data_IF_038854760091
#
_entry.id   IF_038854760091
#
_cell.length_a   1.000
_cell.length_b   1.000
_cell.length_c   1.000
_cell.angle_alpha   90.00
_cell.angle_beta   90.00
_cell.angle_gamma   90.00
#
_symmetry.space_group_name_H-M   'P 1'
#
loop_
_entity.id
_entity.type
_entity.pdbx_description
1 polymer ?
#
# COMPACT_ATOMS: atom_id res chain seq x y z
N UNK A 1 2.16 18.65 13.24
CA UNK A 1 3.54 19.02 14.52
C UNK A 1 4.30 17.85 14.30
N UNK A 2 3.89 16.44 15.61
CA UNK A 2 5.07 15.98 15.55
C UNK A 2 5.60 14.98 14.23
N UNK A 3 5.19 14.75 13.41
CA UNK A 3 5.55 14.16 12.34
C UNK A 3 6.78 15.17 11.49
N UNK A 4 6.23 16.28 11.42
CA UNK A 4 7.33 17.37 11.13
C UNK A 4 8.97 17.62 11.73
N UNK A 5 8.42 17.76 13.15
CA UNK A 5 9.65 17.52 13.91
C UNK A 5 10.39 16.13 14.05
N UNK A 6 9.97 15.14 13.47
CA UNK A 6 10.46 13.89 13.12
C UNK A 6 11.34 13.63 12.04
N UNK A 7 10.36 13.87 11.26
CA UNK A 7 11.04 14.26 10.07
C UNK A 7 12.20 15.21 9.83
N UNK A 8 12.64 16.02 10.86
CA UNK A 8 13.47 17.33 11.01
C UNK A 8 14.86 16.64 11.21
N UNK A 9 14.36 15.53 12.74
CA UNK A 9 15.36 15.08 13.85
C UNK A 9 15.75 13.37 13.28
N UNK A 10 15.15 12.88 12.29
CA UNK A 10 15.55 11.84 11.49
C UNK A 10 16.86 11.61 11.15
N UNK A 11 17.67 10.75 11.37
CA UNK A 11 19.27 10.59 10.63
C UNK A 11 19.13 9.09 10.19
N UNK A 12 17.99 8.72 10.20
CA UNK A 12 18.17 7.08 9.41
C UNK A 12 17.36 6.92 8.36
N UNK A 13 16.65 7.92 8.09
CA UNK A 13 15.78 7.85 6.74
C UNK A 13 14.08 7.22 7.17
N UNK A 14 13.90 7.62 8.95
CA UNK A 14 12.88 6.76 9.34
C UNK A 14 13.05 5.84 9.35
N UNK A 15 14.10 4.90 8.99
CA UNK A 15 13.91 3.30 9.33
C UNK A 15 13.37 2.60 10.41
N UNK A 16 13.81 3.43 11.55
CA UNK A 16 13.32 2.78 13.23
C UNK A 16 11.37 2.81 12.83
N UNK A 17 11.13 4.20 12.57
CA UNK A 17 9.80 3.93 12.61
C UNK A 17 9.00 3.23 11.49
N UNK A 18 9.59 2.96 10.31
CA UNK A 18 9.33 1.75 9.31
C UNK A 18 9.06 0.58 10.09
N UNK A 19 10.53 0.33 10.65
CA UNK A 19 10.16 -1.14 11.04
C UNK A 19 9.41 -1.24 12.36
N UNK A 20 9.28 -0.16 13.42
CA UNK A 20 8.15 -0.10 14.51
C UNK A 20 6.68 -0.10 13.99
N UNK A 21 6.65 0.48 12.52
CA UNK A 21 5.48 0.24 12.54
C UNK A 21 4.40 -1.18 11.42
N UNK A 22 5.79 -1.73 10.75
CA UNK A 22 5.71 -3.10 10.30
C UNK A 22 5.29 -4.10 11.54
N UNK A 23 6.24 -4.11 12.58
CA UNK A 23 5.82 -4.52 13.86
C UNK A 23 4.51 -4.38 14.60
N UNK A 24 4.36 -3.39 14.87
CA UNK A 24 2.82 -3.13 15.16
C UNK A 24 1.52 -3.47 14.46
N UNK A 25 1.77 -3.79 12.88
CA UNK A 25 0.85 -4.02 12.00
C UNK A 25 0.50 -5.79 12.20
N UNK A 26 1.82 -6.15 12.39
CA UNK A 26 2.34 -7.54 12.27
C UNK A 26 1.35 -8.77 13.50
N UNK A 27 1.72 -7.77 14.54
CA UNK A 27 1.44 -8.71 15.73
C UNK A 27 0.74 -7.49 16.91
N UNK A 28 0.29 -6.39 16.95
CA UNK A 28 -0.72 -5.97 17.49
C UNK A 28 -2.34 -5.69 16.70
N UNK A 29 -2.16 -5.75 15.59
CA UNK A 29 -3.14 -4.72 14.59
C UNK A 29 -4.66 -5.28 15.19
N UNK A 30 -5.37 -6.22 15.44
CA UNK A 30 -5.80 -6.38 16.14
C UNK A 30 -6.74 -6.03 17.21
N UNK A 31 -5.95 -5.45 18.02
CA UNK A 31 -5.83 -4.95 19.61
C UNK A 31 -5.50 -3.63 19.81
N UNK A 32 -5.31 -3.00 18.36
CA UNK A 32 -5.15 -1.56 18.67
C UNK A 32 -6.78 -0.45 19.00
N UNK A 33 -6.51 0.50 19.53
CA UNK A 33 -8.08 1.35 19.41
C UNK A 33 -8.12 1.74 18.15
N UNK A 34 -9.44 2.40 17.20
CA UNK A 34 -9.73 2.36 16.40
C UNK A 34 -8.92 4.21 16.19
N UNK A 35 -9.03 5.37 17.25
CA UNK A 35 -8.03 6.30 16.91
C UNK A 35 -6.79 6.13 16.22
N UNK A 36 -5.95 4.80 17.11
CA UNK A 36 -4.62 4.61 16.51
C UNK A 36 -4.85 3.96 15.62
N UNK A 37 -5.31 3.48 15.01
CA UNK A 37 -5.76 2.92 13.56
C UNK A 37 -5.66 3.81 12.74
N UNK A 38 -7.01 4.76 12.60
CA UNK A 38 -7.06 6.21 11.81
C UNK A 38 -5.40 6.83 11.62
N UNK A 39 -4.56 7.52 12.72
CA UNK A 39 -3.74 7.56 13.10
C UNK A 39 -2.00 6.95 12.41
N UNK A 40 -1.81 5.50 12.43
CA UNK A 40 -1.58 4.80 11.55
C UNK A 40 -1.66 4.86 9.45
N UNK A 41 -3.02 5.13 9.59
CA UNK A 41 -3.01 4.95 8.37
C UNK A 41 -2.78 6.72 8.22
N UNK A 42 -3.26 7.73 8.58
CA UNK A 42 -2.50 8.47 8.25
C UNK A 42 -0.89 8.73 8.69
N UNK A 43 -0.17 8.43 9.55
CA UNK A 43 1.03 8.37 9.47
C UNK A 43 1.32 7.54 7.47
N UNK A 44 1.17 6.57 7.82
CA UNK A 44 1.29 5.80 6.11
C UNK A 44 1.51 6.75 5.06
N UNK A 45 0.35 7.61 4.59
CA UNK A 45 0.07 8.63 3.76
C UNK A 45 1.31 9.85 4.01
N UNK A 46 1.55 10.19 5.10
CA UNK A 46 2.33 11.39 5.26
C UNK A 46 3.80 10.63 4.38
N UNK A 47 3.89 9.78 5.11
CA UNK A 47 5.23 8.68 4.66
C UNK A 47 5.75 8.70 3.05
N UNK A 48 4.65 8.17 2.71
CA UNK A 48 4.59 7.80 0.78
C UNK A 48 4.51 9.26 0.22
N UNK A 49 3.59 10.24 0.82
CA UNK A 49 3.74 11.95 0.36
C UNK A 49 5.62 11.91 0.69
N UNK A 50 5.83 11.97 1.33
CA UNK A 50 7.41 12.38 1.57
C UNK A 50 7.99 11.80 1.04
N UNK A 51 7.77 10.69 0.26
CA UNK A 51 8.82 9.70 -0.83
C UNK A 51 9.58 8.96 0.03
N UNK A 52 8.83 8.32 1.39
CA UNK A 52 10.18 7.94 2.25
C UNK A 52 10.83 6.24 2.02
N UNK A 53 11.86 6.18 1.88
CA UNK A 53 12.09 4.88 1.23
C UNK A 53 11.77 3.65 2.19
N UNK A 54 11.47 2.75 1.58
CA UNK A 54 10.36 1.60 2.28
C UNK A 54 9.01 1.75 3.09
N UNK A 55 8.64 3.05 2.46
CA UNK A 55 7.38 2.81 2.59
C UNK A 55 6.21 2.23 1.74
N UNK A 56 6.41 1.65 0.87
CA UNK A 56 5.58 0.86 0.11
C UNK A 56 6.10 -0.53 0.86
N UNK A 57 6.58 -0.88 1.61
CA UNK A 57 6.74 -2.22 2.36
C UNK A 57 6.11 -1.74 3.66
N UNK A 58 5.67 -0.93 4.20
CA UNK A 58 4.61 -0.61 5.13
C UNK A 58 3.25 -0.81 4.27
N UNK A 59 3.05 -0.05 3.29
CA UNK A 59 1.78 -0.62 2.69
C UNK A 59 1.44 -1.83 2.62
N UNK A 60 2.44 -2.23 2.12
CA UNK A 60 1.97 -3.91 1.90
C UNK A 60 1.97 -4.67 3.05
N UNK A 61 2.24 -4.15 4.48
CA UNK A 61 1.64 -4.66 5.39
C UNK A 61 0.55 -4.32 6.17
N UNK A 62 -0.41 -3.39 5.69
CA UNK A 62 -1.08 -2.79 6.05
C UNK A 62 -2.22 -3.53 4.66
N UNK A 63 -2.04 -3.54 3.65
CA UNK A 63 -2.65 -4.60 2.79
C UNK A 63 -3.04 -6.16 3.49
N UNK A 64 -1.74 -6.48 4.14
CA UNK A 64 -2.28 -7.52 4.75
C UNK A 64 -3.18 -7.82 6.10
N UNK A 65 -3.13 -6.60 6.63
CA UNK A 65 -4.39 -7.03 8.04
C UNK A 65 -5.98 -6.61 7.16
N UNK A 66 -6.05 -6.38 5.42
CA UNK A 66 -7.92 -6.55 5.13
C UNK A 66 -7.79 -8.06 4.67
N UNK A 67 -8.57 -8.54 5.78
CA UNK A 67 -8.90 -9.97 5.77
C UNK A 67 -9.91 -10.14 4.32
N UNK A 68 -9.87 -11.17 3.29
CA UNK A 68 -10.47 -11.32 2.60
C UNK A 68 -11.64 -12.24 2.72
N UNK A 69 -13.13 -11.29 1.88
CA UNK A 69 -14.14 -12.10 2.07
C UNK A 69 -14.68 -11.52 3.72
N UNK A 70 -14.22 -11.02 4.22
CA UNK A 70 -14.89 -10.04 5.74
C UNK A 70 -15.34 -8.48 4.85
N UNK A 71 -16.90 -8.25 5.14
CA UNK A 71 -17.38 -7.20 4.74
C UNK A 71 -17.53 -6.23 6.25
N UNK A 72 -17.24 -6.43 7.12
CA UNK A 72 -17.36 -5.86 8.54
C UNK A 72 -16.93 -4.13 7.80
N UNK A 73 -17.43 -2.88 8.23
CA UNK A 73 -17.51 -1.87 8.35
C UNK A 73 -15.78 -1.11 8.65
N UNK A 74 -15.42 -2.34 9.50
CA UNK A 74 -13.77 -1.95 10.04
C UNK A 74 -12.75 -2.08 8.51
N UNK A 75 -12.95 -3.48 8.11
CA UNK A 75 -12.40 -3.67 7.31
C UNK A 75 -12.29 -3.48 5.80
N UNK A 76 -13.69 -2.87 5.62
CA UNK A 76 -13.55 -2.01 4.35
C UNK A 76 -13.31 -0.54 4.38
N UNK A 77 -13.40 -0.21 5.62
CA UNK A 77 -13.07 0.93 5.96
C UNK A 77 -11.50 1.26 5.91
N UNK A 78 -10.65 0.23 6.37
CA UNK A 78 -9.12 -0.02 6.04
C UNK A 78 -9.24 -0.35 4.59
N UNK A 79 -9.37 -0.77 3.88
CA UNK A 79 -9.26 -1.42 2.16
C UNK A 79 -9.42 0.08 1.80
N UNK A 80 -10.29 0.62 1.71
CA UNK A 80 -10.46 1.95 1.11
C UNK A 80 -9.76 2.86 1.40
N UNK A 81 -8.97 3.23 3.10
CA UNK A 81 -8.14 4.62 3.04
C UNK A 81 -6.58 3.77 2.10
N UNK A 82 -6.24 2.48 2.42
CA UNK A 82 -5.07 2.22 1.89
C UNK A 82 -4.79 2.38 -0.14
N UNK A 83 -6.55 2.46 -0.25
CA UNK A 83 -6.36 2.09 -1.69
C UNK A 83 -6.58 3.80 -2.02
N UNK A 84 -6.98 4.66 -1.45
CA UNK A 84 -6.78 5.85 -1.16
C UNK A 84 -5.61 6.19 -1.26
N UNK A 85 -4.97 5.68 -0.39
CA UNK A 85 -3.41 6.31 -0.35
C UNK A 85 -2.42 6.00 -1.51
N UNK A 86 -2.73 4.57 -2.07
CA UNK A 86 -2.10 3.96 -3.53
C UNK A 86 -2.58 4.75 -4.70
N UNK A 87 -3.39 4.86 -4.76
CA UNK A 87 -4.51 5.60 -6.04
C UNK A 87 -4.09 7.24 -6.12
N UNK A 88 -3.89 8.07 -4.97
CA UNK A 88 -3.75 9.73 -4.71
C UNK A 88 -2.52 10.25 -4.78
N UNK A 89 -1.96 9.53 -5.38
CA UNK A 89 -0.45 9.90 -6.11
C UNK A 89 -0.30 10.56 -7.80
N UNK A 90 -2.41 10.04 -8.12
CA UNK A 90 -2.43 10.26 -9.29
C UNK A 90 -2.65 11.76 -9.86
N UNK A 91 -3.15 12.42 -8.86
CA UNK A 91 -4.00 13.95 -8.73
C UNK A 91 -2.75 15.01 -8.47
N UNK A 92 -1.43 15.16 -8.17
CA UNK A 92 -1.12 16.31 -7.54
C UNK A 92 -0.52 16.86 -9.20
N UNK A 93 -1.08 18.11 -8.58
CA UNK A 93 -1.10 18.98 -9.89
C UNK A 93 -1.90 19.25 -11.56
N UNK A 94 -3.50 19.63 -11.70
CA UNK A 94 -3.82 20.18 -12.27
C UNK A 94 -4.61 21.40 -11.73
N UNK A 95 -4.77 21.85 -10.61
CA UNK A 95 -5.24 22.61 -9.74
C UNK A 95 -4.07 24.09 -9.18
N UNK A 96 -3.29 23.93 -9.77
CA UNK A 96 -2.56 25.52 -9.52
C UNK A 96 -2.02 26.08 -10.44
N UNK A 97 -2.62 26.10 -11.95
CA UNK A 97 -2.43 26.87 -13.08
C UNK A 97 -2.70 28.57 -12.96
N UNK A 98 -1.60 29.19 -11.61
CA UNK A 98 -1.49 30.51 -11.60
C UNK A 98 -0.62 30.83 -11.76
N UNK A 99 -0.61 31.37 -13.40
CA UNK A 99 0.31 32.43 -13.68
C UNK A 99 1.98 32.06 -13.72
N UNK A 100 2.66 31.85 -15.21
CA UNK A 100 4.14 32.00 -14.77
C UNK A 100 4.87 31.02 -14.62
N UNK A 101 5.46 29.42 -15.34
CA UNK A 101 6.39 29.34 -15.17
C UNK A 101 6.78 28.57 -16.65
N UNK A 102 8.11 28.37 -17.25
CA UNK A 102 8.26 27.91 -18.48
C UNK A 102 7.77 26.77 -18.62
N UNK A 103 7.93 26.60 -19.94
CA UNK A 103 7.63 24.54 -20.76
C UNK A 103 8.52 24.09 -20.80
N UNK A 104 9.85 24.67 -20.41
CA UNK A 104 11.12 23.63 -20.63
C UNK A 104 11.50 22.98 -19.26
N UNK A 105 11.25 23.35 -17.90
CA UNK A 105 11.45 22.70 -16.99
C UNK A 105 10.64 21.56 -16.71
N UNK A 106 9.50 20.91 -17.43
CA UNK A 106 8.97 19.42 -17.79
C UNK A 106 9.75 18.28 -17.96
N UNK A 107 10.97 18.30 -17.31
CA UNK A 107 12.06 17.11 -17.46
C UNK A 107 12.10 16.41 -16.46
N UNK A 108 11.63 15.43 -16.53
CA UNK A 108 12.12 14.26 -15.95
C UNK A 108 12.18 13.91 -14.59
N UNK A 109 11.10 13.86 -13.78
CA UNK A 109 10.81 13.23 -12.45
C UNK A 109 8.90 12.36 -12.48
N UNK A 110 9.35 11.63 -13.66
CA UNK A 110 8.37 10.56 -13.53
C UNK A 110 8.34 10.10 -12.34
N UNK A 111 7.81 10.29 -11.31
CA UNK A 111 7.66 9.69 -9.76
C UNK A 111 6.75 8.18 -10.40
N UNK A 112 7.44 7.30 -10.73
CA UNK A 112 6.28 5.99 -10.72
C UNK A 112 5.47 6.49 -9.66
N UNK A 113 4.22 6.45 -10.07
CA UNK A 113 2.86 6.15 -9.05
C UNK A 113 3.53 4.91 -7.89
N UNK A 114 3.22 5.20 -6.77
CA UNK A 114 3.90 4.21 -6.51
C UNK A 114 3.30 2.53 -6.19
N UNK A 115 2.03 2.56 -7.04
CA UNK A 115 1.70 1.38 -7.56
C UNK A 115 2.56 0.83 -8.27
N UNK A 116 3.35 1.02 -9.22
CA UNK A 116 4.68 0.31 -9.59
C UNK A 116 5.48 -0.11 -8.69
N UNK A 117 6.02 0.46 -7.79
CA UNK A 117 6.54 -0.19 -6.41
C UNK A 117 5.37 -1.49 -5.46
N UNK A 118 4.60 -1.27 -6.25
CA UNK A 118 3.53 -2.89 -5.83
C UNK A 118 3.89 -3.65 -6.91
N UNK A 119 4.14 -3.30 -8.26
CA UNK A 119 4.23 -4.19 -9.17
C UNK A 119 5.96 -5.19 -8.96
N UNK A 120 6.31 -4.74 -7.84
CA UNK A 120 7.86 -5.38 -8.05
C UNK A 120 8.00 -6.74 -6.45
N UNK A 121 5.97 -6.92 -6.41
CA UNK A 121 5.80 -8.07 -6.16
C UNK A 121 5.31 -9.04 -7.05
N UNK A 122 5.32 -8.61 -8.00
CA UNK A 122 4.65 -9.56 -9.06
C UNK A 122 3.16 -10.41 -8.81
N UNK A 123 3.28 -11.30 -8.78
CA UNK A 123 1.99 -12.42 -8.66
C UNK A 123 1.22 -12.47 -7.62
N UNK A 124 1.94 -12.25 -6.06
CA UNK A 124 0.59 -11.98 -5.24
C UNK A 124 0.24 -10.77 -4.79
N UNK A 125 0.54 -9.63 -5.62
CA UNK A 125 0.27 -8.52 -5.78
C UNK A 125 -1.92 -8.87 -6.27
N UNK A 126 -1.34 -9.58 -7.38
CA UNK A 126 -3.08 -9.80 -8.01
C UNK A 126 -3.52 -10.86 -7.52
N UNK A 127 -2.93 -11.67 -6.54
CA UNK A 127 -4.08 -12.65 -5.43
C UNK A 127 -4.71 -11.41 -4.38
N UNK A 128 -3.84 -10.71 -4.09
CA UNK A 128 -4.11 -9.56 -2.98
C UNK A 128 -5.30 -8.58 -3.72
N UNK A 129 -5.15 -8.37 -4.63
CA UNK A 129 -6.10 -7.93 -5.22
C UNK A 129 -7.62 -8.74 -5.67
N UNK A 130 -7.64 -10.12 -5.97
CA UNK A 130 -8.82 -10.88 -5.79
C UNK A 130 -9.49 -10.87 -4.68
N UNK A 131 -8.65 -11.17 -3.56
CA UNK A 131 -9.03 -11.10 -2.26
C UNK A 131 -9.89 -10.25 -1.90
N UNK A 132 -9.72 -9.28 -2.28
CA UNK A 132 -10.51 -8.10 -2.03
C UNK A 132 -11.62 -7.43 -3.26
N UNK A 133 -11.22 -8.10 -4.03
CA UNK A 133 -12.19 -7.87 -5.51
C UNK A 133 -13.13 -7.63 -5.31
N UNK A 134 -14.25 -8.50 -3.83
CA UNK A 134 -15.52 -8.48 -3.87
C UNK A 134 -15.89 -7.28 -3.08
N UNK A 135 -14.84 -6.08 -2.60
CA UNK A 135 -14.75 -4.80 -1.40
C UNK A 135 -15.54 -4.07 -2.90
N UNK A 136 -16.42 -3.42 -2.78
CA UNK A 136 -16.81 -2.25 -4.04
C UNK A 136 -15.75 -1.14 -4.58
N UNK A 137 -15.00 -0.79 -3.69
CA UNK A 137 -14.04 0.02 -3.69
C UNK A 137 -13.08 -0.54 -4.76
N UNK A 138 -12.82 -1.55 -4.56
CA UNK A 138 -11.89 -2.58 -5.57
C UNK A 138 -12.28 -2.71 -7.00
N UNK A 139 -13.37 -2.75 -6.91
CA UNK A 139 -14.35 -3.23 -8.03
C UNK A 139 -13.38 -2.57 -9.26
N UNK A 140 -13.66 -1.09 -9.39
CA UNK A 140 -13.34 -0.11 -10.14
C UNK A 140 -11.38 -0.37 -10.54
N UNK A 141 -10.84 -0.51 -9.59
CA UNK A 141 -9.09 -0.87 -9.46
C UNK A 141 -9.33 -1.89 -9.99
N UNK A 142 -9.87 -3.28 -10.01
CA UNK A 142 -9.84 -4.05 -10.79
C UNK A 142 -10.17 -4.54 -12.61
N UNK A 143 -11.19 -3.06 -12.51
CA UNK A 143 -11.77 -3.08 -14.23
C UNK A 143 -10.79 -2.86 -14.64
N UNK A 144 -10.08 -1.34 -13.58
CA UNK A 144 -8.58 -0.87 -14.86
C UNK A 144 -7.91 -1.71 -14.83
N UNK A 145 -7.44 -2.79 -14.15
CA UNK A 145 -6.23 -3.38 -14.43
C UNK A 145 -6.33 -4.34 -15.32
N UNK A 146 -7.17 -5.12 -15.76
CA UNK A 146 -7.99 -5.84 -16.70
C UNK A 146 -8.26 -4.81 -17.70
N UNK A 147 -8.79 -3.90 -17.96
CA UNK A 147 -9.67 -3.57 -19.23
C UNK A 147 -8.60 -2.38 -19.76
N UNK A 148 -8.59 -1.91 -18.26
CA UNK A 148 -7.26 -0.14 -18.97
C UNK A 148 -6.06 -0.49 -18.09
N UNK A 149 -4.91 -1.14 -18.35
CA UNK A 149 -3.68 -1.23 -17.31
C UNK A 149 -3.21 0.47 -17.52
N UNK A 150 -3.12 1.08 -18.49
CA UNK A 150 -2.45 2.01 -19.07
C UNK A 150 -2.93 3.28 -18.02
N UNK A 151 -3.99 3.12 -17.29
CA UNK A 151 -4.69 4.15 -16.71
C UNK A 151 -3.59 4.16 -15.16
N UNK A 152 -3.27 2.83 -14.70
CA UNK A 152 -2.28 2.73 -13.88
C UNK A 152 -0.74 3.08 -13.80
N UNK A 153 -0.46 2.72 -15.05
CA UNK A 153 0.85 3.25 -15.62
C UNK A 153 1.16 2.91 -17.01
N UNK A 154 1.74 3.96 -18.04
CA UNK A 154 2.26 3.90 -19.09
C UNK A 154 3.18 2.15 -19.67
N UNK A 155 4.33 2.06 -18.81
CA UNK A 155 4.73 1.11 -18.70
C UNK A 155 3.60 -0.37 -18.31
N UNK A 156 2.66 -0.45 -17.84
CA UNK A 156 1.83 -1.49 -17.52
C UNK A 156 1.01 -2.11 -18.78
N UNK A 157 1.58 -3.27 -19.23
CA UNK A 157 0.72 -3.53 -20.26
C UNK A 157 -0.28 -4.89 -19.96
N UNK A 158 -0.32 -4.95 -18.83
CA UNK A 158 -1.55 -5.72 -18.31
C UNK A 158 -1.27 -6.76 -17.14
N UNK A 159 -2.45 -7.11 -16.58
CA UNK A 159 -2.00 -8.43 -15.32
C UNK A 159 -1.16 -10.06 -15.66
N UNK A 160 -1.37 -10.19 -16.82
CA UNK A 160 -0.12 -11.01 -17.31
C UNK A 160 1.51 -10.85 -16.82
N UNK A 161 1.77 -9.35 -17.00
CA UNK A 161 3.19 -8.54 -16.56
C UNK A 161 3.61 -8.83 -14.99
N UNK A 162 2.24 -9.01 -14.26
CA UNK A 162 2.48 -9.19 -12.82
C UNK A 162 2.65 -10.82 -12.42
N UNK A 163 1.72 -11.43 -13.24
CA UNK A 163 1.37 -12.82 -13.09
C UNK A 163 2.84 -13.43 -13.24
N UNK A 164 3.29 -12.86 -14.04
CA UNK A 164 4.61 -13.67 -15.04
C UNK A 164 5.61 -13.35 -13.77
N UNK A 165 5.99 -11.99 -13.15
CA UNK A 165 6.70 -11.56 -11.93
C UNK A 165 6.78 -12.51 -10.41
N UNK A 166 7.79 -13.40 -11.01
CA UNK A 166 7.82 -13.80 -9.02
C UNK A 166 7.77 -13.06 -8.00
N UNK A 167 6.95 -13.19 -6.78
CA UNK A 167 7.14 -12.66 -5.74
C UNK A 167 8.09 -12.91 -5.01
N UNK A 168 9.09 -11.39 -4.53
CA UNK A 168 9.94 -12.11 -3.53
C UNK A 168 9.28 -12.74 -2.58
N UNK A 169 10.37 -13.74 -1.84
CA UNK A 169 10.35 -14.47 -0.50
C UNK A 169 9.73 -13.80 0.37
N UNK A 170 10.29 -12.13 0.62
CA UNK A 170 9.93 -11.40 1.51
C UNK A 170 8.57 -11.04 1.77
N UNK A 171 7.67 -11.31 0.53
CA UNK A 171 6.39 -11.19 0.52
C UNK A 171 5.65 -12.28 0.45
N UNK A 172 6.37 -13.97 0.40
CA UNK A 172 5.24 -14.99 0.02
C UNK A 172 4.44 -15.62 1.40
N UNK A 173 4.36 -14.56 2.25
CA UNK A 173 3.63 -14.67 3.61
C UNK A 173 1.89 -13.61 3.71
N UNK A 174 1.86 -13.13 2.13
CA UNK A 174 0.62 -12.44 2.53
C UNK A 174 -0.89 -12.79 2.46
N UNK A 175 -0.70 -14.02 2.77
CA UNK A 175 -1.86 -15.06 2.06
C UNK A 175 -2.86 -15.12 3.32
N UNK A 176 -1.98 -15.03 4.50
CA UNK A 176 -3.05 -15.05 5.46
C UNK A 176 -2.99 -14.05 6.72
N UNK A 177 -3.85 -13.64 7.42
CA UNK A 177 -3.77 -12.19 8.58
C UNK A 177 -2.74 -13.04 9.29
N UNK A 178 -1.72 -11.85 9.75
CA UNK A 178 -0.94 -12.59 10.96
C UNK A 178 -1.36 -13.47 12.21
N UNK A 179 -2.38 -13.37 12.22
CA UNK A 179 -3.39 -13.91 13.22
C UNK A 179 -3.34 -15.35 12.55
N UNK A 180 -4.18 -15.43 11.20
CA UNK A 180 -4.73 -16.69 11.08
C UNK A 180 -3.17 -17.83 10.58
N UNK A 181 -2.17 -16.97 10.16
CA UNK A 181 -0.85 -17.66 9.95
C UNK A 181 -0.45 -18.43 11.31
N UNK A 182 -0.69 -17.44 12.30
CA UNK A 182 0.03 -17.92 13.79
C UNK A 182 -0.90 -19.23 13.96
N UNK A 183 -2.12 -19.17 13.96
CA UNK A 183 -2.85 -20.49 14.13
C UNK A 183 -2.74 -21.76 13.18
N UNK A 184 -2.47 -21.55 12.06
CA UNK A 184 -2.20 -22.83 11.08
C UNK A 184 -0.74 -22.92 11.70
N UNK A 185 0.39 -22.22 12.00
CA UNK A 185 1.59 -22.42 12.18
C UNK A 185 1.40 -23.31 13.64
N UNK A 186 0.66 -23.23 14.75
CA UNK A 186 0.03 -23.48 15.80
C UNK A 186 -0.39 -25.00 15.44
N UNK A 187 -0.93 -24.98 14.77
CA UNK A 187 -1.44 -26.87 13.65
C UNK A 187 -1.01 -27.85 13.93
N UNK A 188 0.27 -26.80 12.74
CA UNK A 188 1.14 -27.58 11.65
C UNK A 188 2.68 -28.07 13.00
N UNK A 189 2.94 -27.26 13.80
CA UNK A 189 3.82 -27.86 14.76
C UNK A 189 4.16 -27.94 15.95
N UNK A 190 2.41 -27.75 16.79
CA UNK A 190 1.68 -28.56 17.95
C UNK A 190 0.69 -29.38 17.97
N UNK A 191 0.79 -29.90 17.19
CA UNK A 191 -0.47 -31.44 17.26
C UNK A 191 0.09 -32.44 17.00
#
# INVERSE_FOLDING_TARGET
QCYRDLALVSRDGMNIVLNKINHILMEKYLKLQDTCRTQLVWLLRELVKSGVLGADGVCMTFMKQIAGGDVTAKNIWLAENVLEILTEQRYGDTSTAGIHRDPAERGGHSCPSHFMDCFMIGRDLVRLLQNVARIPEFEQLWKDILHNPQVLSSQFTGVLQLLQSRTSRKFLACRLTPDMETKLLFMTSRV
#
